data_IF_466693075228
#
_entry.id   IF_466693075228
#
_cell.length_a   1.000
_cell.length_b   1.000
_cell.length_c   1.000
_cell.angle_alpha   90.00
_cell.angle_beta   90.00
_cell.angle_gamma   90.00
#
_symmetry.space_group_name_H-M   'P 1'
#
loop_
_entity.id
_entity.type
_entity.pdbx_description
1 polymer ?
#
# COMPACT_ATOMS: atom_id res chain seq x y z
N UNK A 1 19.47 -9.22 9.93
CA UNK A 1 19.61 -9.02 8.30
C UNK A 1 18.26 -7.81 8.23
N UNK A 2 18.11 -7.68 7.01
CA UNK A 2 17.61 -7.20 6.30
C UNK A 2 17.37 -7.16 5.01
N UNK A 3 16.49 -6.59 4.43
CA UNK A 3 16.84 -6.52 2.76
C UNK A 3 15.10 -6.38 2.06
N UNK A 4 14.97 -5.52 0.96
CA UNK A 4 14.19 -5.78 0.69
C UNK A 4 14.09 -6.34 -1.07
N UNK A 5 13.14 -6.91 -1.48
CA UNK A 5 13.32 -7.02 -2.68
C UNK A 5 11.92 -6.83 -4.13
N UNK A 6 12.36 -7.07 -5.10
CA UNK A 6 11.19 -7.44 -6.07
C UNK A 6 10.29 -8.15 -6.24
N UNK A 7 9.28 -8.43 -6.71
CA UNK A 7 8.43 -9.69 -7.21
C UNK A 7 8.72 -10.96 -7.42
N UNK A 8 10.16 -10.50 -8.14
CA UNK A 8 10.75 -12.12 -8.15
C UNK A 8 12.34 -12.31 -7.65
N UNK A 9 12.10 -12.03 -6.69
CA UNK A 9 12.73 -12.42 -5.25
C UNK A 9 14.87 -11.56 -5.40
N UNK A 10 14.69 -10.96 -6.81
CA UNK A 10 15.61 -10.06 -6.27
C UNK A 10 16.33 -8.77 -5.31
N UNK A 11 16.87 -8.66 -5.17
CA UNK A 11 17.52 -7.75 -3.95
C UNK A 11 17.63 -6.08 -4.31
N UNK A 12 17.01 -5.35 -3.90
CA UNK A 12 16.79 -3.84 -4.30
C UNK A 12 18.13 -2.91 -4.07
N UNK A 13 18.10 -1.69 -4.02
CA UNK A 13 19.51 -0.78 -3.82
C UNK A 13 19.01 -0.65 -2.16
N UNK A 14 19.97 -0.05 -1.49
CA UNK A 14 19.96 0.66 -0.39
C UNK A 14 19.89 1.82 -0.72
N UNK A 15 19.18 2.60 -1.45
CA UNK A 15 19.39 4.02 -1.81
C UNK A 15 18.46 5.16 -1.39
N UNK A 16 17.51 4.46 -0.30
CA UNK A 16 16.07 5.22 -0.04
C UNK A 16 14.92 5.70 -0.67
N UNK A 17 14.79 5.28 -2.14
CA UNK A 17 14.28 5.39 -3.14
C UNK A 17 13.69 3.97 -3.63
N UNK A 18 14.35 2.82 -3.95
CA UNK A 18 13.21 2.02 -4.36
C UNK A 18 13.18 1.33 -2.92
N UNK A 19 11.57 0.40 -3.31
CA UNK A 19 11.10 -0.07 -2.31
C UNK A 19 10.80 -1.21 -2.60
N UNK A 20 10.47 -2.23 -1.96
CA UNK A 20 10.26 -4.01 -1.92
C UNK A 20 9.64 -4.40 -1.00
N UNK A 21 9.57 -5.49 -0.86
CA UNK A 21 9.05 -6.67 0.33
C UNK A 21 9.91 -6.49 1.05
N UNK A 22 10.13 -6.38 2.67
CA UNK A 22 11.11 -6.38 3.48
C UNK A 22 10.98 -7.80 3.81
N UNK A 23 12.32 -7.95 3.54
CA UNK A 23 12.49 -9.71 4.53
C UNK A 23 13.45 -9.28 5.91
N UNK A 24 13.66 -9.96 6.93
CA UNK A 24 14.67 -10.15 7.67
C UNK A 24 14.77 -11.49 8.44
N UNK A 25 15.90 -11.32 8.66
CA UNK A 25 16.57 -12.89 9.33
C UNK A 25 17.60 -12.60 10.38
N UNK A 26 17.50 -13.37 11.68
CA UNK A 26 18.25 -13.24 12.71
C UNK A 26 18.03 -13.77 13.81
N UNK A 27 18.36 -14.22 15.19
CA UNK A 27 18.01 -15.25 16.01
C UNK A 27 17.02 -14.67 16.90
N UNK A 28 16.42 -13.36 16.59
CA UNK A 28 15.47 -12.50 16.99
C UNK A 28 13.79 -12.71 16.26
N UNK A 29 14.06 -13.31 14.94
CA UNK A 29 12.92 -13.55 13.95
C UNK A 29 12.47 -14.41 14.93
N UNK A 30 10.96 -15.39 14.08
CA UNK A 30 10.30 -16.30 14.90
C UNK A 30 10.24 -17.43 13.40
N UNK A 31 10.64 -18.23 14.07
CA UNK A 31 11.18 -19.82 13.15
C UNK A 31 9.56 -20.17 12.99
N UNK A 32 8.30 -20.11 13.48
CA UNK A 32 7.29 -20.71 13.14
C UNK A 32 6.29 -19.58 13.85
N UNK A 33 4.77 -19.35 13.21
CA UNK A 33 3.60 -18.97 14.07
C UNK A 33 3.50 -20.05 14.76
N UNK A 34 2.59 -19.44 15.59
CA UNK A 34 2.01 -20.66 16.53
C UNK A 34 0.64 -21.49 16.32
N UNK A 35 0.93 -22.77 15.88
CA UNK A 35 -0.71 -23.64 15.25
C UNK A 35 -0.05 -23.30 13.87
N UNK A 36 0.85 -22.82 13.07
CA UNK A 36 1.40 -23.22 12.01
C UNK A 36 1.82 -24.68 11.85
N UNK A 37 1.64 -24.63 10.18
CA UNK A 37 3.15 -26.16 9.85
C UNK A 37 4.36 -26.17 10.32
N UNK A 38 5.11 -26.57 10.79
CA UNK A 38 6.35 -26.26 11.32
C UNK A 38 7.15 -26.26 9.62
N UNK A 39 7.84 -25.53 9.75
CA UNK A 39 8.78 -24.90 8.37
C UNK A 39 8.15 -24.46 7.28
N UNK A 40 6.95 -23.87 7.62
CA UNK A 40 6.49 -23.09 6.47
C UNK A 40 6.88 -21.83 6.68
N UNK A 41 7.08 -20.98 7.32
CA UNK A 41 7.20 -19.45 7.94
C UNK A 41 8.20 -18.49 7.61
N UNK A 42 9.30 -19.31 6.82
CA UNK A 42 10.67 -18.72 6.87
C UNK A 42 11.00 -19.48 5.17
N UNK A 43 11.14 -19.01 4.60
CA UNK A 43 12.24 -19.33 2.97
C UNK A 43 13.02 -20.09 3.30
N UNK A 44 13.62 -21.09 2.46
CA UNK A 44 14.46 -22.29 2.54
C UNK A 44 15.75 -21.40 2.94
N UNK A 45 16.76 -20.06 2.77
CA UNK A 45 17.27 -20.13 2.95
C UNK A 45 17.36 -18.98 4.34
N UNK A 46 16.07 -19.26 5.18
CA UNK A 46 15.63 -18.33 6.36
C UNK A 46 15.28 -17.54 6.90
N UNK A 47 15.25 -16.84 5.52
CA UNK A 47 14.58 -15.18 5.71
C UNK A 47 12.98 -15.41 6.01
N UNK A 48 12.50 -14.37 6.38
CA UNK A 48 11.17 -13.91 6.95
C UNK A 48 10.49 -12.85 6.35
N UNK A 49 9.25 -12.99 5.84
CA UNK A 49 8.71 -12.66 4.85
C UNK A 49 7.96 -11.34 5.39
N UNK A 50 7.89 -10.13 6.03
CA UNK A 50 7.41 -9.46 6.82
C UNK A 50 6.01 -9.50 6.46
N UNK A 51 5.53 -9.16 5.02
CA UNK A 51 4.07 -8.43 4.59
C UNK A 51 4.58 -6.96 4.75
N UNK A 52 5.50 -6.55 4.69
CA UNK A 52 5.42 -5.23 4.75
C UNK A 52 6.52 -4.59 3.86
N UNK A 53 5.73 -3.53 3.07
CA UNK A 53 6.93 -3.13 2.06
C UNK A 53 7.68 -1.27 2.63
N UNK A 54 8.80 -1.52 2.30
CA UNK A 54 9.90 -1.00 2.96
C UNK A 54 10.80 -0.18 2.01
N UNK A 55 11.28 0.82 2.28
CA UNK A 55 12.61 1.57 1.45
C UNK A 55 13.67 1.38 2.88
N UNK A 56 15.15 1.51 2.03
CA UNK A 56 16.39 1.26 3.33
C UNK A 56 16.96 2.29 2.56
N UNK A 57 17.72 3.28 2.81
CA UNK A 57 18.93 4.03 2.86
C UNK A 57 19.96 3.22 3.21
N UNK A 58 21.01 4.44 2.43
CA UNK A 58 22.72 3.86 2.63
C UNK A 58 23.27 3.82 4.38
N UNK A 59 22.11 4.47 5.03
CA UNK A 59 22.90 4.18 6.64
C UNK A 59 22.01 3.24 7.52
N UNK A 60 21.50 2.57 6.37
CA UNK A 60 20.32 1.26 6.98
C UNK A 60 19.24 1.96 8.09
N UNK A 61 19.12 3.00 7.35
CA UNK A 61 17.42 3.80 8.02
C UNK A 61 16.23 3.21 7.32
N UNK A 62 15.38 2.53 7.66
CA UNK A 62 14.15 1.71 7.16
C UNK A 62 12.90 2.49 7.58
N UNK A 63 11.96 2.82 6.44
CA UNK A 63 10.86 3.28 6.39
C UNK A 63 9.96 2.30 5.69
N UNK A 64 8.50 1.99 6.64
CA UNK A 64 7.61 1.19 5.97
C UNK A 64 6.66 2.05 5.60
N UNK A 65 6.91 1.72 3.87
CA UNK A 65 6.21 2.48 2.74
C UNK A 65 4.67 1.85 2.56
N UNK A 66 4.33 1.20 2.78
CA UNK A 66 3.03 -0.36 2.10
C UNK A 66 3.11 -1.33 3.34
N UNK A 67 1.64 -2.00 2.48
CA UNK A 67 2.01 -3.44 2.73
C UNK A 67 2.02 -4.10 1.81
N UNK A 68 2.81 -5.60 1.54
CA UNK A 68 2.64 -6.35 0.77
C UNK A 68 1.10 -6.45 -0.27
N UNK A 69 0.54 -6.67 0.77
CA UNK A 69 -0.91 -7.10 -0.02
C UNK A 69 -2.04 -5.76 -0.43
N UNK A 70 -1.26 -4.28 -0.26
CA UNK A 70 -2.08 -3.39 -0.38
C UNK A 70 -1.32 -2.25 -1.33
N UNK A 71 -0.26 -2.49 -1.30
CA UNK A 71 0.76 -2.13 -2.49
C UNK A 71 0.04 -2.42 -4.05
N UNK A 72 -0.63 -1.73 -4.77
CA UNK A 72 -0.87 -1.29 -6.12
C UNK A 72 0.39 -1.55 -7.20
N UNK A 73 0.27 -2.98 -8.13
CA UNK A 73 0.69 -3.22 -9.09
C UNK A 73 0.78 -3.30 -10.32
N UNK A 74 0.94 -1.82 -10.65
CA UNK A 74 0.47 -1.12 -12.35
C UNK A 74 1.76 -1.40 -13.09
N UNK A 75 1.33 -2.19 -14.11
CA UNK A 75 2.18 -2.33 -15.39
C UNK A 75 3.82 -2.62 -14.69
N UNK A 76 4.33 -3.27 -13.66
CA UNK A 76 5.25 -3.81 -13.64
C UNK A 76 5.92 -2.83 -12.34
N UNK A 77 4.99 -1.71 -12.10
CA UNK A 77 5.76 -0.92 -11.52
C UNK A 77 4.20 -0.77 -10.00
N UNK A 78 5.39 0.04 -8.92
CA UNK A 78 4.57 -0.40 -7.42
C UNK A 78 4.12 0.91 -6.90
N UNK A 79 2.83 0.73 -6.73
CA UNK A 79 2.53 2.23 -6.36
C UNK A 79 2.04 2.35 -4.75
N UNK A 80 2.41 3.26 -3.57
CA UNK A 80 2.12 3.04 -2.29
C UNK A 80 0.54 3.83 -2.43
N UNK A 81 0.15 2.95 -1.82
CA UNK A 81 -1.53 3.39 -1.36
C UNK A 81 -1.54 4.51 -0.02
N UNK A 82 -0.56 3.88 0.63
CA UNK A 82 -0.56 5.23 1.90
C UNK A 82 -0.03 6.52 1.41
N UNK A 83 1.16 6.45 0.66
CA UNK A 83 1.02 7.83 0.06
C UNK A 83 -0.19 8.39 -0.78
N UNK A 84 -0.51 7.80 -1.31
CA UNK A 84 -2.04 8.20 -2.24
C UNK A 84 -2.81 8.63 -1.21
N UNK A 85 -3.45 7.88 -0.11
CA UNK A 85 -4.48 7.44 1.31
C UNK A 85 -3.64 9.30 1.90
N UNK A 86 -2.36 9.44 2.06
CA UNK A 86 -2.05 10.49 3.12
C UNK A 86 -2.04 11.75 2.64
N UNK A 87 -2.09 11.55 0.98
CA UNK A 87 -1.70 13.20 -0.06
C UNK A 87 -3.75 13.36 0.04
N UNK A 88 -4.80 12.57 0.04
CA UNK A 88 -6.07 12.42 -0.35
C UNK A 88 -6.44 12.80 1.57
N UNK A 89 -6.16 12.79 1.94
CA UNK A 89 -6.28 13.15 3.73
C UNK A 89 -5.53 14.25 4.01
N UNK A 90 -5.04 15.26 2.82
CA UNK A 90 -4.48 16.51 3.40
C UNK A 90 -5.29 17.28 2.68
N UNK A 91 -6.01 17.02 2.08
CA UNK A 91 -7.21 17.65 1.44
C UNK A 91 -8.24 18.64 2.22
N UNK A 92 -8.42 19.97 2.74
CA UNK A 92 -9.00 20.24 3.57
C UNK A 92 -10.74 19.68 3.78
N UNK A 93 -11.37 19.36 3.03
CA UNK A 93 -12.22 18.68 2.70
C UNK A 93 -12.59 17.37 3.15
N UNK A 94 -11.40 16.49 3.17
CA UNK A 94 -11.59 15.21 3.38
C UNK A 94 -11.73 14.97 4.82
N UNK A 95 -12.26 13.95 5.29
CA UNK A 95 -12.19 13.19 6.35
C UNK A 95 -11.10 12.24 6.39
N UNK A 96 -11.49 11.24 5.93
CA UNK A 96 -10.45 10.17 5.56
C UNK A 96 -10.72 9.57 4.29
N UNK A 97 -9.67 8.68 3.97
CA UNK A 97 -9.52 8.13 2.41
C UNK A 97 -8.95 6.71 2.45
N UNK A 98 -9.12 5.98 1.40
CA UNK A 98 -8.39 4.52 0.97
C UNK A 98 -8.44 4.41 -0.16
N UNK A 99 -7.08 4.05 -0.56
CA UNK A 99 -6.69 3.46 -1.90
C UNK A 99 -6.57 1.77 -1.61
N UNK A 100 -7.21 1.37 -3.14
CA UNK A 100 -7.24 -0.15 -3.17
C UNK A 100 -6.55 -0.01 -4.68
N UNK A 101 -6.04 -1.33 -5.26
CA UNK A 101 -5.96 -1.99 -6.70
C UNK A 101 -7.53 -2.41 -7.17
N UNK A 102 -7.60 -1.71 -8.39
CA UNK A 102 -8.27 -2.23 -9.01
C UNK A 102 -8.45 -2.81 -10.04
N UNK A 103 -8.89 -3.86 -10.79
CA UNK A 103 -8.40 -4.63 -11.65
C UNK A 103 -8.29 -3.71 -13.38
N UNK A 104 -7.38 -3.66 -13.86
CA UNK A 104 -6.90 -2.71 -15.06
C UNK A 104 -6.43 -3.60 -16.30
N UNK A 105 -6.86 -3.63 -17.45
CA UNK A 105 -7.13 -5.19 -18.83
C UNK A 105 -5.92 -4.48 -19.27
N UNK A 106 -4.50 -3.61 -18.84
CA UNK A 106 -3.53 -2.86 -19.93
C UNK A 106 -2.51 -3.43 -18.53
N UNK A 107 -2.83 -2.83 -17.36
CA UNK A 107 -1.87 -2.41 -16.49
C UNK A 107 -2.03 -2.99 -15.08
N UNK A 108 -2.48 -4.01 -15.06
CA UNK A 108 -3.08 -4.75 -14.43
C UNK A 108 -3.88 -4.64 -13.18
N UNK A 109 -3.50 -3.69 -12.09
CA UNK A 109 -4.06 -2.97 -11.70
C UNK A 109 -3.89 -1.55 -11.52
N UNK A 110 -4.86 -0.58 -11.02
CA UNK A 110 -4.49 0.76 -11.35
C UNK A 110 -5.30 1.18 -9.91
N UNK A 111 -4.88 2.62 -9.13
CA UNK A 111 -5.47 3.08 -7.96
C UNK A 111 -6.78 3.59 -8.23
N UNK A 112 -7.97 3.30 -7.32
CA UNK A 112 -9.09 3.27 -6.89
C UNK A 112 -9.37 4.60 -5.49
N UNK A 113 -9.61 5.37 -5.28
CA UNK A 113 -9.53 6.36 -4.60
C UNK A 113 -11.08 6.32 -4.03
N UNK A 114 -10.98 6.06 -2.57
CA UNK A 114 -12.31 6.37 -1.87
C UNK A 114 -12.47 7.35 -0.94
N UNK A 115 -13.36 8.11 -1.13
CA UNK A 115 -13.14 9.67 0.02
C UNK A 115 -14.50 9.30 0.71
N UNK A 116 -14.26 9.78 2.06
CA UNK A 116 -15.20 10.50 2.64
C UNK A 116 -14.98 11.92 3.44
N UNK A 117 -15.95 12.41 2.72
CA UNK A 117 -16.02 13.69 3.32
C UNK A 117 -15.85 14.06 4.51
N UNK A 118 -15.56 15.52 4.82
CA UNK A 118 -15.97 16.64 6.17
C UNK A 118 -17.39 16.82 6.48
N UNK A 119 -18.43 16.79 7.07
CA UNK A 119 -19.86 17.16 7.59
C UNK A 119 -20.02 18.55 7.16
N UNK A 120 -20.52 18.25 5.88
CA UNK A 120 -21.47 19.41 5.32
C UNK A 120 -20.07 19.81 4.16
N UNK A 121 -19.17 19.48 3.77
CA UNK A 121 -17.98 19.96 2.86
C UNK A 121 -18.83 19.11 1.42
N UNK A 122 -18.71 20.03 0.12
CA UNK A 122 -18.67 18.90 -1.19
C UNK A 122 -17.42 19.69 -2.07
N UNK A 123 -17.34 17.98 -2.99
CA UNK A 123 -15.73 18.26 -3.57
C UNK A 123 -16.04 17.70 -4.67
N UNK A 124 -15.99 17.73 -5.83
CA UNK A 124 -15.52 16.97 -7.30
C UNK A 124 -14.78 15.90 -7.26
N UNK A 125 -14.68 14.90 -8.03
CA UNK A 125 -13.64 14.23 -8.89
C UNK A 125 -12.75 14.57 -8.70
N UNK A 126 -12.77 15.85 -9.95
CA UNK A 126 -11.88 16.66 -10.54
C UNK A 126 -10.91 17.60 -10.01
N UNK A 127 -11.77 17.98 -8.91
CA UNK A 127 -10.85 18.80 -7.81
C UNK A 127 -9.79 18.15 -6.95
N UNK A 128 -10.73 16.58 -6.58
CA UNK A 128 -9.51 15.63 -5.59
C UNK A 128 -8.42 15.44 -6.82
N UNK A 129 -8.47 14.57 -8.23
CA UNK A 129 -7.78 14.76 -8.56
C UNK A 129 -6.65 15.38 -9.00
N UNK A 130 -7.40 16.64 -9.60
CA UNK A 130 -6.24 17.72 -9.59
C UNK A 130 -4.89 17.79 -8.10
N UNK A 131 -5.56 17.33 -7.03
CA UNK A 131 -5.19 18.00 -5.35
C UNK A 131 -3.73 16.82 -5.94
N UNK A 132 -3.68 16.04 -6.64
CA UNK A 132 -2.54 15.42 -6.67
C UNK A 132 -0.88 15.76 -7.49
N UNK A 133 -1.70 17.02 -8.12
CA UNK A 133 -0.78 17.22 -9.31
C UNK A 133 0.19 17.93 -8.50
N UNK A 134 1.14 17.46 -9.08
CA UNK A 134 3.26 17.84 -8.49
C UNK A 134 3.16 17.55 -7.03
N UNK A 135 2.15 16.20 -6.22
CA UNK A 135 2.77 15.58 -4.79
C UNK A 135 3.05 14.22 -5.11
N UNK A 136 2.46 13.59 -6.53
CA UNK A 136 3.12 12.49 -6.74
C UNK A 136 3.35 12.30 -7.92
N UNK A 137 3.81 11.16 -8.49
CA UNK A 137 4.02 10.79 -9.67
C UNK A 137 2.85 10.90 -10.41
N UNK A 138 2.46 11.42 -11.82
CA UNK A 138 1.60 11.55 -12.66
C UNK A 138 0.83 9.99 -12.66
N UNK A 139 1.47 8.71 -13.35
CA UNK A 139 0.96 7.49 -12.78
C UNK A 139 0.36 7.03 -12.04
N UNK A 140 1.20 7.64 -10.56
CA UNK A 140 0.58 7.17 -9.54
C UNK A 140 -1.30 7.74 -9.27
N UNK A 141 -1.38 9.15 -9.59
CA UNK A 141 -2.53 9.30 -9.75
C UNK A 141 -3.69 7.98 -9.85
N UNK A 142 -5.09 8.12 -9.14
CA UNK A 142 -6.17 7.15 -8.71
C UNK A 142 -6.74 7.72 -10.29
N UNK A 143 -6.93 7.04 -11.17
CA UNK A 143 -7.80 6.51 -11.79
C UNK A 143 -8.99 7.13 -11.83
N UNK A 144 -9.87 6.84 -10.69
CA UNK A 144 -11.28 7.54 -10.35
C UNK A 144 -11.52 8.07 -9.41
N UNK A 145 -12.04 8.50 -8.04
CA UNK A 145 -13.02 8.79 -7.03
C UNK A 145 -14.21 8.34 -6.67
N UNK A 146 -14.65 7.32 -5.90
CA UNK A 146 -15.46 7.21 -5.25
C UNK A 146 -15.88 8.08 -3.71
N UNK A 147 -16.74 8.82 -3.77
CA UNK A 147 -17.22 9.14 -2.63
C UNK A 147 -18.14 8.35 -1.65
N UNK A 148 -17.84 8.00 -0.85
CA UNK A 148 -18.72 7.37 0.31
C UNK A 148 -19.08 8.04 1.68
N UNK A 149 -20.26 7.52 2.64
CA UNK A 149 -20.46 7.91 3.73
C UNK A 149 -19.73 7.61 4.71
N UNK A 150 -19.14 6.56 4.77
CA UNK A 150 -17.98 5.82 5.64
C UNK A 150 -17.23 5.10 5.39
N UNK A 151 -15.91 4.67 5.94
CA UNK A 151 -15.04 3.98 5.35
C UNK A 151 -15.06 2.73 6.09
N UNK A 152 -14.96 1.24 6.04
CA UNK A 152 -15.33 0.19 7.03
C UNK A 152 -13.37 0.21 7.77
N UNK A 153 -13.90 -0.12 9.15
CA UNK A 153 -12.77 0.21 10.06
C UNK A 153 -12.91 -1.43 11.01
N UNK A 154 -11.34 -2.18 11.39
CA UNK A 154 -11.55 -2.77 12.72
C UNK A 154 -11.86 -2.16 13.92
N UNK A 155 -11.74 -3.08 14.87
CA UNK A 155 -12.16 -2.52 16.25
C UNK A 155 -11.27 -1.77 16.70
N UNK A 156 -9.86 -2.16 15.92
CA UNK A 156 -9.10 -1.07 16.36
C UNK A 156 -8.53 -0.19 15.91
N UNK A 157 -9.75 0.37 15.20
CA UNK A 157 -9.56 1.78 13.86
C UNK A 157 -9.11 1.81 12.79
N UNK A 158 -8.52 1.03 12.18
CA UNK A 158 -7.85 0.60 11.13
C UNK A 158 -8.67 0.39 10.06
N UNK A 159 -8.45 1.39 8.89
CA UNK A 159 -9.46 1.01 7.73
C UNK A 159 -9.13 -0.73 7.40
N UNK A 160 -10.42 -1.40 7.03
CA UNK A 160 -10.55 -2.70 6.26
C UNK A 160 -10.08 -2.70 4.92
N UNK A 161 -9.56 -2.68 3.73
CA UNK A 161 -8.99 -2.64 2.78
C UNK A 161 -9.32 -3.89 1.99
N UNK A 162 -9.26 -5.07 2.63
CA UNK A 162 -9.76 -5.60 2.53
C UNK A 162 -11.53 -6.40 2.12
N UNK A 163 -12.29 -5.69 3.05
CA UNK A 163 -13.36 -5.34 2.43
C UNK A 163 -14.18 -4.57 1.40
N UNK A 164 -12.99 -3.76 1.68
CA UNK A 164 -13.31 -2.71 0.13
C UNK A 164 -13.11 -3.29 -1.05
N UNK A 165 -11.77 -3.98 -1.59
CA UNK A 165 -11.68 -4.38 -2.21
C UNK A 165 -12.69 -5.68 -2.98
N UNK A 166 -13.36 -6.16 -2.20
CA UNK A 166 -14.80 -7.17 -2.33
C UNK A 166 -15.89 -6.73 -2.46
N UNK A 167 -16.02 -5.52 -1.99
CA UNK A 167 -17.01 -4.33 -2.32
C UNK A 167 -16.90 -3.56 -4.11
N UNK A 168 -15.66 -3.39 -4.13
CA UNK A 168 -15.42 -3.12 -5.47
C UNK A 168 -14.54 -4.01 -6.55
N UNK A 169 -14.57 -5.10 -6.40
CA UNK A 169 -13.86 -6.08 -7.16
C UNK A 169 -14.30 -6.43 -8.66
N UNK A 170 -15.39 -5.78 -8.99
CA UNK A 170 -15.75 -5.61 -10.43
C UNK A 170 -16.19 -4.39 -10.96
N UNK A 171 -15.31 -3.26 -10.49
CA UNK A 171 -15.23 -1.92 -10.73
C UNK A 171 -14.62 -1.47 -12.12
#
# INVERSE_FOLDING_TARGET
EMKITDDENNELPWDGVAFGSLKVRGPWVLSDYFKAEPGTTLEEDGWFETGDVATIDKMGFMAITDRTKDVIKSGGEWISSIDLENTATDHPKVAESAVIGVYHPQWTERPLLLVQLKEGEEVTKEEILEWYDGKVAKWWIPDDVVFVESLPHTATGKIQKFELRQEYKDY
#
